data_IF_794281000624
#
_entry.id   IF_794281000624
#
_cell.length_a   1.000
_cell.length_b   1.000
_cell.length_c   1.000
_cell.angle_alpha   90.00
_cell.angle_beta   90.00
_cell.angle_gamma   90.00
#
_symmetry.space_group_name_H-M   'P 1'
#
loop_
_entity.id
_entity.type
_entity.pdbx_description
1 polymer ?
#
# COMPACT_ATOMS: atom_id res chain seq x y z
N UNK A 1 -6.43 -2.46 30.09
CA UNK A 1 -5.08 -2.72 29.77
C UNK A 1 -5.37 -4.21 28.95
N UNK A 2 -5.60 -4.22 27.58
CA UNK A 2 -5.42 -5.17 26.91
C UNK A 2 -5.20 -4.83 25.34
N UNK A 3 -4.41 -5.74 24.76
CA UNK A 3 -3.38 -5.68 23.67
C UNK A 3 -4.45 -4.86 22.16
N UNK A 4 -3.62 -3.99 21.81
CA UNK A 4 -4.12 -3.36 20.42
C UNK A 4 -3.43 -4.93 19.66
N UNK A 5 -3.92 -5.44 18.93
CA UNK A 5 -3.40 -6.25 17.75
C UNK A 5 -3.23 -5.88 16.49
N UNK A 6 -1.96 -5.69 16.74
CA UNK A 6 -0.83 -4.78 15.72
C UNK A 6 -1.13 -5.96 14.57
N UNK A 7 -1.81 -5.93 13.77
CA UNK A 7 -1.07 -6.69 12.24
C UNK A 7 0.18 -6.90 11.90
N UNK A 8 0.96 -7.78 12.59
CA UNK A 8 2.88 -8.18 12.14
C UNK A 8 2.79 -8.49 10.96
N UNK A 9 2.90 -7.43 10.63
CA UNK A 9 3.43 -7.76 8.75
C UNK A 9 4.96 -8.20 8.27
N UNK A 10 5.08 -9.15 7.66
CA UNK A 10 6.46 -9.64 8.17
C UNK A 10 7.53 -9.29 7.21
N UNK A 11 8.55 -8.55 7.86
CA UNK A 11 9.48 -7.63 7.90
C UNK A 11 10.25 -8.77 6.62
N UNK A 12 10.79 -8.30 5.00
CA UNK A 12 11.50 -9.00 4.07
C UNK A 12 12.76 -8.42 3.69
N UNK A 13 13.20 -7.32 4.13
CA UNK A 13 14.28 -6.52 3.78
C UNK A 13 14.09 -5.40 4.67
N UNK A 14 16.01 -5.03 4.42
CA UNK A 14 16.08 -3.96 5.29
C UNK A 14 17.09 -3.18 4.56
N UNK A 15 16.88 -1.75 3.74
CA UNK A 15 17.77 -0.83 3.38
C UNK A 15 18.27 0.04 4.50
N UNK A 16 19.92 -0.27 4.14
CA UNK A 16 20.95 0.75 5.31
C UNK A 16 21.13 1.90 4.07
N UNK A 17 20.89 3.22 4.32
CA UNK A 17 20.77 4.35 3.90
C UNK A 17 22.18 5.33 4.72
N UNK A 18 23.12 5.38 3.80
CA UNK A 18 24.19 6.91 4.06
C UNK A 18 23.65 8.32 3.63
N UNK A 19 23.38 9.04 4.42
CA UNK A 19 22.99 10.65 3.90
C UNK A 19 24.25 11.55 3.24
N UNK A 20 24.33 11.57 2.49
CA UNK A 20 25.89 12.27 1.53
C UNK A 20 24.73 14.01 2.21
N UNK A 21 25.03 14.27 3.07
CA UNK A 21 24.91 15.71 3.61
C UNK A 21 25.75 16.80 3.14
N UNK A 22 26.60 16.58 2.69
CA UNK A 22 27.46 17.49 1.81
C UNK A 22 26.88 17.86 0.69
N UNK A 23 26.44 17.28 -0.12
CA UNK A 23 25.48 17.34 -1.54
C UNK A 23 24.16 17.92 -1.38
N UNK A 24 23.41 17.99 -0.33
CA UNK A 24 22.21 18.26 -0.32
C UNK A 24 21.99 20.03 -0.69
N UNK A 25 20.86 19.86 -1.89
CA UNK A 25 20.65 21.12 -2.54
C UNK A 25 19.14 21.22 -2.02
N UNK A 26 18.92 23.16 -1.90
CA UNK A 26 17.77 23.36 -1.07
C UNK A 26 17.18 24.78 -1.98
N UNK A 27 15.75 24.67 -2.39
CA UNK A 27 15.06 26.17 -2.66
C UNK A 27 14.21 25.90 -1.67
N UNK A 28 14.03 27.39 -1.27
CA UNK A 28 13.22 27.58 0.13
C UNK A 28 12.43 29.22 -0.47
N UNK A 29 11.40 29.45 -0.35
CA UNK A 29 10.33 30.44 -0.59
C UNK A 29 9.59 30.81 0.62
N UNK A 30 9.34 31.97 0.81
CA UNK A 30 8.00 32.34 1.98
C UNK A 30 7.28 30.70 2.34
N UNK A 31 6.21 30.40 1.60
CA UNK A 31 5.64 29.44 1.26
C UNK A 31 5.84 27.98 1.18
N UNK A 32 6.92 27.62 0.43
CA UNK A 32 6.96 26.41 0.08
C UNK A 32 8.57 25.68 -0.04
N UNK A 33 9.22 24.59 0.04
CA UNK A 33 10.16 24.09 0.22
C UNK A 33 10.83 23.13 -0.91
N UNK A 34 11.72 22.92 -1.65
CA UNK A 34 12.63 22.00 -2.41
C UNK A 34 13.98 21.36 -1.93
N UNK A 35 14.21 19.78 -1.12
CA UNK A 35 15.21 19.57 -0.84
C UNK A 35 15.82 18.45 -1.79
N UNK A 36 16.70 18.58 -2.16
CA UNK A 36 17.39 17.22 -2.74
C UNK A 36 18.39 16.30 -1.73
N UNK A 37 18.29 15.24 -1.48
CA UNK A 37 19.20 14.89 -0.19
C UNK A 37 19.86 13.39 -1.32
N UNK A 38 21.23 13.69 -1.61
CA UNK A 38 21.73 12.56 -2.28
C UNK A 38 22.15 11.16 -1.33
N UNK A 39 22.01 10.56 -1.48
CA UNK A 39 22.20 9.05 -0.94
C UNK A 39 22.72 8.29 -1.61
N UNK A 40 23.79 7.28 -0.52
CA UNK A 40 24.54 5.55 -1.09
C UNK A 40 23.67 4.82 0.38
N UNK A 41 23.84 3.65 0.14
CA UNK A 41 23.60 2.77 0.78
C UNK A 41 23.60 0.97 0.19
N UNK A 42 23.13 -0.10 1.37
CA UNK A 42 23.21 -1.29 0.46
C UNK A 42 21.99 -2.10 1.25
N UNK A 43 21.84 -3.45 1.13
CA UNK A 43 20.79 -4.02 1.28
C UNK A 43 21.60 -5.98 1.47
N UNK A 44 21.82 -6.35 2.27
CA UNK A 44 22.08 -7.64 2.64
C UNK A 44 20.57 -8.63 3.17
N UNK A 45 20.30 -9.24 2.23
CA UNK A 45 18.75 -9.96 2.49
C UNK A 45 18.81 -11.61 1.87
N UNK A 46 18.01 -12.13 2.82
CA UNK A 46 17.54 -13.46 2.16
C UNK A 46 17.35 -13.71 0.25
N UNK A 47 16.74 -12.60 0.34
CA UNK A 47 16.07 -12.51 -1.50
C UNK A 47 17.16 -11.71 -2.19
N UNK A 48 17.87 -10.61 -1.92
CA UNK A 48 18.74 -9.80 -2.55
C UNK A 48 19.26 -8.98 -1.75
N UNK A 49 20.99 -9.11 -2.64
CA UNK A 49 22.03 -8.13 -1.67
C UNK A 49 22.84 -7.07 -2.73
N UNK A 50 22.94 -6.00 -1.91
CA UNK A 50 23.20 -5.30 -3.42
C UNK A 50 23.64 -3.91 -2.86
N UNK A 51 24.05 -3.12 -3.75
CA UNK A 51 24.72 -1.80 -3.63
C UNK A 51 23.97 -0.27 -4.64
N UNK A 52 23.70 0.52 -3.44
CA UNK A 52 23.13 1.98 -4.46
C UNK A 52 23.90 2.33 -5.54
N UNK A 53 23.40 2.59 -6.87
CA UNK A 53 24.35 2.91 -7.89
C UNK A 53 24.18 4.72 -7.74
N UNK A 54 25.12 5.22 -8.04
CA UNK A 54 25.28 6.58 -8.34
C UNK A 54 23.99 7.21 -8.71
N UNK A 55 23.62 8.62 -8.22
CA UNK A 55 22.22 9.14 -8.50
C UNK A 55 21.45 8.79 -7.79
N UNK A 56 21.08 8.70 -6.83
CA UNK A 56 20.23 8.36 -5.66
C UNK A 56 19.87 9.49 -4.58
N UNK A 57 19.00 9.75 -4.41
CA UNK A 57 18.42 10.93 -4.25
C UNK A 57 17.08 10.65 -3.77
N UNK A 58 16.55 11.50 -2.18
CA UNK A 58 15.51 11.98 -1.69
C UNK A 58 14.78 13.37 -2.42
N UNK A 59 14.17 13.42 -2.75
CA UNK A 59 13.02 14.73 -2.96
C UNK A 59 11.97 14.94 -2.26
N UNK A 60 12.55 15.71 -1.40
CA UNK A 60 11.57 16.65 -0.67
C UNK A 60 10.81 18.03 -0.80
N UNK A 61 9.28 17.67 -0.51
CA UNK A 61 8.98 19.03 -1.04
C UNK A 61 7.83 19.27 0.19
N UNK A 62 8.17 20.65 0.53
CA UNK A 62 7.33 21.14 1.80
C UNK A 62 6.21 21.97 0.65
N UNK A 63 5.21 21.61 1.02
CA UNK A 63 3.96 22.81 0.44
C UNK A 63 3.85 23.92 1.09
N UNK A 64 2.34 24.70 0.47
CA UNK A 64 2.45 26.19 1.02
C UNK A 64 1.16 25.72 2.66
N UNK A 65 1.25 24.52 2.80
CA UNK A 65 0.01 24.21 4.05
C UNK A 65 0.95 23.64 5.15
N UNK A 66 2.67 23.81 4.94
CA UNK A 66 3.51 23.41 5.45
C UNK A 66 3.78 21.75 5.59
N UNK A 67 2.75 21.36 4.42
CA UNK A 67 2.79 19.21 4.41
C UNK A 67 4.23 18.89 3.86
N UNK A 68 5.14 18.42 4.58
CA UNK A 68 5.99 17.53 3.51
C UNK A 68 6.07 16.56 3.09
N UNK A 69 5.71 16.13 1.44
CA UNK A 69 6.13 14.80 1.06
C UNK A 69 7.43 14.44 0.88
N UNK A 70 7.96 12.81 0.69
CA UNK A 70 8.98 12.31 0.34
C UNK A 70 8.87 11.84 -1.09
N UNK A 71 10.09 11.41 -1.75
CA UNK A 71 10.59 10.91 -3.01
C UNK A 71 11.77 10.54 -3.11
N UNK A 72 11.70 9.48 -3.06
CA UNK A 72 13.34 8.62 -2.79
C UNK A 72 13.16 7.57 -3.88
N UNK A 73 14.37 8.04 -4.88
CA UNK A 73 14.37 7.15 -6.33
C UNK A 73 15.95 6.83 -5.96
N UNK A 74 15.47 5.44 -6.32
CA UNK A 74 17.60 4.93 -6.35
C UNK A 74 17.43 3.83 -6.98
N UNK A 75 18.36 3.01 -7.52
CA UNK A 75 18.80 1.39 -8.04
C UNK A 75 19.74 0.78 -7.29
N UNK A 76 19.58 -0.53 -6.48
CA UNK A 76 20.67 -1.37 -6.17
C UNK A 76 21.17 -2.10 -7.47
N UNK A 77 22.63 -2.21 -7.59
CA UNK A 77 23.16 -3.17 -8.23
C UNK A 77 23.30 -4.34 -7.07
N UNK A 78 23.26 -5.42 -7.81
CA UNK A 78 23.69 -6.46 -6.49
C UNK A 78 23.17 -8.00 -7.21
N UNK A 79 22.83 -9.49 -6.52
CA UNK A 79 22.78 -10.44 -6.67
C UNK A 79 21.94 -11.18 -6.10
N UNK A 80 20.22 -11.52 -6.83
CA UNK A 80 19.54 -12.17 -6.16
C UNK A 80 19.67 -13.62 -5.69
N UNK A 81 18.36 -14.35 -4.99
CA UNK A 81 18.85 -15.53 -4.15
C UNK A 81 18.83 -16.74 -4.88
N UNK A 82 19.05 -17.08 -6.44
CA UNK A 82 19.45 -18.13 -7.70
C UNK A 82 21.27 -17.27 -7.80
N UNK A 83 21.92 -16.04 -7.39
CA UNK A 83 23.10 -15.97 -7.62
C UNK A 83 23.47 -15.51 -9.12
N UNK A 84 21.95 -14.95 -9.47
CA UNK A 84 21.95 -14.06 -10.81
C UNK A 84 22.39 -12.84 -10.33
N UNK A 85 23.07 -11.80 -11.34
CA UNK A 85 23.55 -10.38 -11.19
C UNK A 85 21.87 -9.50 -11.89
N UNK A 86 21.42 -8.65 -11.16
CA UNK A 86 20.28 -7.87 -11.15
C UNK A 86 20.23 -6.60 -10.76
N UNK A 87 19.43 -5.97 -10.91
CA UNK A 87 19.09 -4.57 -10.56
C UNK A 87 18.26 -4.37 -10.05
N UNK A 88 17.35 -3.51 -8.91
CA UNK A 88 16.59 -3.25 -8.33
C UNK A 88 16.22 -1.75 -8.21
N UNK A 89 15.43 -1.32 -9.15
CA UNK A 89 14.73 -0.11 -8.81
C UNK A 89 13.95 -0.12 -7.28
N UNK A 90 13.76 1.11 -6.70
CA UNK A 90 13.24 1.42 -5.85
C UNK A 90 12.83 2.92 -5.89
N UNK A 91 11.61 2.79 -6.14
CA UNK A 91 10.81 4.25 -5.60
C UNK A 91 9.91 4.28 -4.37
N UNK A 92 10.54 4.95 -3.26
CA UNK A 92 9.82 4.88 -1.49
C UNK A 92 9.04 6.47 -1.33
N UNK A 93 7.95 6.71 -2.04
CA UNK A 93 7.02 7.58 -0.96
C UNK A 93 6.44 7.55 -0.11
N UNK A 94 6.86 9.00 1.44
CA UNK A 94 6.00 8.97 2.68
C UNK A 94 5.59 10.74 2.49
N UNK A 95 4.73 10.89 3.19
CA UNK A 95 4.41 11.95 3.77
C UNK A 95 4.83 11.63 5.74
N UNK A 96 5.30 13.39 5.71
CA UNK A 96 5.54 13.29 7.30
C UNK A 96 4.17 13.79 7.87
N UNK A 97 3.75 13.13 9.28
CA UNK A 97 2.58 13.33 9.87
C UNK A 97 2.90 14.76 10.40
N UNK A 98 1.43 15.40 11.07
CA UNK A 98 1.23 16.50 11.25
C UNK A 98 2.17 16.97 12.62
N UNK A 99 2.43 17.79 12.47
CA UNK A 99 3.50 18.24 14.06
C UNK A 99 2.71 18.06 15.49
N UNK A 100 3.26 16.90 16.30
CA UNK A 100 2.70 16.35 17.23
C UNK A 100 2.32 14.65 17.28
N UNK A 101 2.51 14.13 16.05
CA UNK A 101 2.40 12.69 15.82
C UNK A 101 3.59 11.89 16.61
N UNK A 102 3.59 11.32 17.74
CA UNK A 102 5.16 11.15 18.41
C UNK A 102 5.61 8.97 17.18
N UNK A 103 5.18 9.11 15.90
CA UNK A 103 5.99 7.90 15.43
C UNK A 103 7.68 8.26 15.66
N UNK A 104 7.47 6.67 16.05
CA UNK A 104 9.56 6.81 16.19
C UNK A 104 10.48 6.29 14.67
N UNK A 105 9.43 6.53 13.92
CA UNK A 105 9.76 6.17 11.93
C UNK A 105 8.89 6.86 11.38
N UNK A 106 9.58 7.56 10.12
CA UNK A 106 8.00 7.59 9.16
C UNK A 106 7.56 6.80 8.36
N UNK A 107 6.46 6.82 7.95
CA UNK A 107 5.89 5.54 6.94
C UNK A 107 5.72 6.23 5.59
N UNK A 108 6.18 4.93 4.85
CA UNK A 108 6.33 5.19 2.98
C UNK A 108 6.29 3.79 2.28
N UNK A 109 5.60 3.82 1.40
CA UNK A 109 5.13 3.01 -0.12
C UNK A 109 6.12 2.97 -0.79
N UNK A 110 6.62 1.79 -0.91
CA UNK A 110 7.77 1.46 -2.06
C UNK A 110 7.25 0.62 -2.74
N UNK A 111 7.80 1.19 -3.93
CA UNK A 111 7.68 0.70 -5.37
C UNK A 111 8.86 0.23 -6.06
N UNK A 112 8.67 -1.37 -6.29
CA UNK A 112 10.05 -1.84 -6.99
C UNK A 112 9.45 -2.28 -8.57
N UNK A 113 10.66 -2.28 -9.41
CA UNK A 113 11.30 -2.77 -10.10
C UNK A 113 12.42 -3.17 -10.71
N UNK A 114 12.32 -4.67 -11.34
CA UNK A 114 13.74 -5.28 -11.29
C UNK A 114 13.59 -6.26 -12.64
N UNK A 115 15.21 -6.51 -12.81
CA UNK A 115 15.53 -7.19 -14.24
C UNK A 115 15.42 -9.01 -14.11
N UNK A 116 15.48 -9.37 -12.71
CA UNK A 116 15.32 -10.47 -12.50
C UNK A 116 14.00 -10.92 -11.97
N UNK A 117 14.03 -12.05 -12.62
CA UNK A 117 12.44 -13.12 -12.83
C UNK A 117 12.61 -13.55 -11.36
N UNK A 118 13.26 -13.78 -10.30
CA UNK A 118 12.66 -14.20 -8.94
C UNK A 118 12.42 -13.10 -8.37
N UNK A 119 13.04 -11.90 -8.10
CA UNK A 119 12.35 -11.04 -7.37
C UNK A 119 11.23 -10.56 -7.98
N UNK A 120 11.06 -10.18 -9.29
CA UNK A 120 9.38 -10.00 -10.18
C UNK A 120 8.38 -10.64 -9.35
N UNK A 121 8.86 -12.13 -9.22
CA UNK A 121 7.56 -13.18 -8.47
C UNK A 121 7.26 -12.82 -7.19
N UNK A 122 8.83 -11.72 -6.67
CA UNK A 122 8.20 -11.36 -5.14
C UNK A 122 8.12 -9.89 -4.82
N UNK A 123 8.17 -8.99 -5.29
CA UNK A 123 8.70 -7.56 -5.31
C UNK A 123 7.91 -6.54 -6.45
N UNK A 124 7.42 -7.48 -7.26
CA UNK A 124 6.35 -6.48 -8.46
C UNK A 124 5.29 -6.67 -7.79
N UNK A 125 4.50 -6.19 -6.53
CA UNK A 125 3.04 -5.89 -6.01
C UNK A 125 2.79 -4.72 -5.28
N UNK A 126 1.82 -4.66 -5.18
CA UNK A 126 1.51 -2.94 -4.64
C UNK A 126 1.45 -3.48 -3.29
N UNK A 127 1.82 -4.26 -2.27
CA UNK A 127 1.71 -4.70 -1.40
C UNK A 127 2.31 -4.44 -0.14
N UNK A 128 3.27 -3.39 -0.54
CA UNK A 128 4.64 -3.13 0.34
C UNK A 128 3.93 -2.13 0.79
N UNK A 129 4.95 -1.86 2.15
CA UNK A 129 5.12 -0.93 3.21
C UNK A 129 6.51 -0.87 3.62
N UNK A 130 7.09 0.31 4.14
CA UNK A 130 8.53 0.69 4.68
C UNK A 130 8.14 1.79 5.77
N UNK A 131 9.03 1.49 6.78
CA UNK A 131 9.24 2.61 8.25
C UNK A 131 10.61 3.12 7.97
N UNK A 132 10.94 4.19 8.04
CA UNK A 132 11.83 4.77 7.70
C UNK A 132 12.63 5.05 9.38
N UNK A 133 13.68 4.58 9.42
CA UNK A 133 14.08 5.09 10.85
C UNK A 133 15.21 5.51 10.46
N UNK A 134 15.58 6.93 11.88
CA UNK A 134 16.56 7.72 11.57
C UNK A 134 17.96 6.57 11.82
N UNK A 135 19.26 7.12 11.78
CA UNK A 135 20.18 6.28 12.36
C UNK A 135 21.61 7.91 12.45
N UNK A 136 22.48 7.96 13.03
CA UNK A 136 23.70 8.46 13.40
C UNK A 136 23.96 9.04 12.00
N UNK A 137 23.77 8.33 11.21
CA UNK A 137 24.73 8.73 9.41
C UNK A 137 23.90 8.80 8.32
N UNK A 138 22.67 8.52 8.40
CA UNK A 138 21.20 8.28 7.59
C UNK A 138 20.19 7.69 8.36
N UNK A 139 19.54 6.46 7.26
CA UNK A 139 18.49 6.10 7.91
C UNK A 139 18.28 4.12 7.50
N UNK A 140 17.23 3.59 8.17
CA UNK A 140 17.30 2.62 8.13
C UNK A 140 16.08 2.39 7.47
N UNK A 141 15.54 1.99 6.34
CA UNK A 141 14.43 1.57 5.74
C UNK A 141 13.96 -0.14 5.78
N UNK A 142 12.91 -0.38 6.61
CA UNK A 142 12.35 -1.65 7.15
C UNK A 142 11.38 -2.13 5.94
N UNK A 143 11.33 -2.98 5.42
CA UNK A 143 10.24 -3.23 4.25
C UNK A 143 9.34 -4.47 4.58
N UNK A 144 8.37 -4.13 4.55
CA UNK A 144 7.00 -5.07 5.23
C UNK A 144 6.29 -5.47 4.15
N UNK A 145 5.98 -6.65 4.20
CA UNK A 145 4.97 -7.09 2.80
C UNK A 145 3.88 -7.16 3.71
N UNK A 146 2.66 -6.40 3.45
CA UNK A 146 1.64 -6.88 4.08
C UNK A 146 0.42 -7.95 3.57
N UNK A 147 0.87 -8.97 3.14
CA UNK A 147 0.75 -10.07 2.52
C UNK A 147 1.26 -11.21 3.57
N UNK A 148 2.13 -11.01 4.14
CA UNK A 148 2.41 -12.08 5.20
C UNK A 148 2.61 -11.59 6.93
N UNK A 149 2.35 -12.29 7.46
CA UNK A 149 2.46 -12.23 9.07
C UNK A 149 3.96 -12.72 9.52
N UNK A 150 4.31 -12.59 10.30
CA UNK A 150 5.97 -13.11 10.97
C UNK A 150 5.91 -14.20 11.46
N UNK A 151 4.77 -15.40 11.78
CA UNK A 151 4.82 -16.42 11.66
C UNK A 151 4.39 -17.61 10.68
N UNK A 152 5.22 -17.65 10.00
CA UNK A 152 5.85 -19.17 9.30
C UNK A 152 7.16 -19.36 9.29
N UNK A 153 7.79 -18.98 10.67
CA UNK A 153 8.50 -20.33 11.62
C UNK A 153 8.05 -20.60 12.55
N UNK A 154 7.57 -21.77 12.98
CA UNK A 154 7.02 -22.20 13.99
C UNK A 154 5.86 -21.82 14.72
N UNK A 155 5.03 -22.74 15.11
CA UNK A 155 3.86 -23.22 15.61
C UNK A 155 2.26 -22.82 15.19
N UNK A 156 1.74 -24.27 15.23
CA UNK A 156 0.23 -24.31 14.72
C UNK A 156 -0.30 -24.29 15.93
N UNK A 157 -0.71 -22.85 15.93
CA UNK A 157 -2.12 -22.76 16.01
C UNK A 157 -3.39 -22.27 15.52
N UNK A 158 -4.42 -22.60 15.57
CA UNK A 158 -5.64 -22.59 14.92
C UNK A 158 -6.06 -20.75 14.89
N UNK A 159 -5.47 -20.25 13.73
CA UNK A 159 -5.92 -18.49 14.05
C UNK A 159 -7.67 -18.46 14.04
N UNK A 160 -7.72 -18.06 15.13
CA UNK A 160 -9.50 -18.00 15.27
C UNK A 160 -10.06 -16.52 14.46
N UNK A 161 -10.60 -16.86 13.17
CA UNK A 161 -11.27 -16.32 12.38
C UNK A 161 -12.15 -14.64 12.51
N UNK A 162 -11.53 -13.84 12.08
CA UNK A 162 -12.59 -12.50 12.79
C UNK A 162 -14.02 -12.81 12.89
N UNK A 163 -14.47 -12.13 13.64
CA UNK A 163 -15.84 -12.11 13.81
C UNK A 163 -17.12 -11.52 13.07
N UNK A 164 -16.27 -10.65 11.67
CA UNK A 164 -17.12 -9.83 11.16
C UNK A 164 -16.71 -11.08 9.59
N UNK A 165 -15.94 -11.81 9.33
CA UNK A 165 -15.98 -12.65 8.56
C UNK A 165 -17.02 -13.72 8.82
N UNK A 166 -16.21 -14.35 9.81
CA UNK A 166 -17.61 -15.38 10.56
C UNK A 166 -19.05 -15.20 10.35
N UNK A 167 -19.61 -13.87 10.53
CA UNK A 167 -20.82 -13.19 10.25
C UNK A 167 -21.28 -13.14 8.66
N UNK A 168 -20.66 -12.80 8.14
CA UNK A 168 -20.19 -12.45 7.10
C UNK A 168 -20.52 -13.86 6.02
N UNK A 169 -20.09 -14.87 6.12
CA UNK A 169 -19.95 -16.24 6.31
C UNK A 169 -21.58 -16.79 6.04
N UNK A 170 -21.58 -16.54 7.44
CA UNK A 170 -23.10 -17.08 7.82
C UNK A 170 -24.34 -16.24 7.27
N UNK A 171 -24.19 -14.90 6.60
CA UNK A 171 -25.15 -13.98 6.29
C UNK A 171 -25.89 -14.81 5.24
N UNK A 172 -27.30 -15.12 4.95
CA UNK A 172 -27.95 -15.37 3.51
C UNK A 172 -28.06 -14.34 2.64
N UNK A 173 -27.48 -14.40 1.44
CA UNK A 173 -27.41 -13.96 0.42
C UNK A 173 -28.69 -13.80 -0.77
N UNK A 174 -29.62 -13.73 -0.89
CA UNK A 174 -30.80 -13.90 -1.41
C UNK A 174 -30.70 -12.88 -3.16
N UNK A 175 -29.97 -12.04 -2.96
CA UNK A 175 -30.16 -10.97 -4.31
C UNK A 175 -29.17 -11.59 -5.61
N UNK A 176 -30.24 -12.18 -6.53
CA UNK A 176 -29.85 -13.01 -7.15
C UNK A 176 -29.18 -12.78 -8.47
N UNK A 177 -28.56 -10.78 -8.35
CA UNK A 177 -27.41 -9.95 -9.44
C UNK A 177 -26.32 -10.26 -8.44
N UNK A 178 -26.18 -10.43 -7.08
CA UNK A 178 -25.21 -10.23 -6.31
C UNK A 178 -24.09 -11.89 -6.29
N UNK A 179 -25.32 -12.79 -6.21
CA UNK A 179 -24.69 -14.30 -6.62
C UNK A 179 -24.44 -14.32 -8.22
N UNK A 180 -24.71 -13.79 -8.80
CA UNK A 180 -24.41 -14.08 -10.27
C UNK A 180 -22.98 -13.30 -10.61
N UNK A 181 -22.92 -11.68 -9.83
CA UNK A 181 -22.17 -10.77 -9.93
C UNK A 181 -20.03 -11.63 -9.45
N UNK A 182 -20.83 -12.43 -7.79
CA UNK A 182 -20.08 -12.54 -6.99
C UNK A 182 -19.34 -14.43 -7.86
N UNK A 183 -20.24 -15.29 -8.27
CA UNK A 183 -19.78 -16.04 -9.18
C UNK A 183 -18.67 -15.34 -10.29
N UNK A 184 -18.99 -14.57 -11.20
CA UNK A 184 -18.35 -14.17 -12.20
C UNK A 184 -17.15 -13.66 -11.66
N UNK A 185 -16.53 -12.99 -10.63
CA UNK A 185 -15.86 -12.82 -9.92
C UNK A 185 -14.88 -13.62 -9.63
N UNK A 186 -15.43 -14.97 -8.98
CA UNK A 186 -14.86 -16.19 -8.66
C UNK A 186 -14.26 -17.10 -9.62
N UNK A 187 -14.94 -17.53 -10.66
CA UNK A 187 -14.76 -18.45 -11.60
C UNK A 187 -13.85 -17.88 -12.85
N UNK A 188 -14.62 -16.48 -13.15
CA UNK A 188 -14.18 -15.76 -14.19
C UNK A 188 -12.95 -15.16 -13.65
N UNK A 189 -12.48 -14.00 -13.19
CA UNK A 189 -11.82 -13.48 -12.68
C UNK A 189 -10.79 -13.76 -11.33
N UNK A 190 -11.38 -15.15 -11.06
CA UNK A 190 -10.12 -15.74 -9.76
C UNK A 190 -9.82 -14.93 -9.00
N UNK A 191 -10.14 -14.18 -8.06
CA UNK A 191 -10.04 -13.46 -7.15
C UNK A 191 -9.00 -14.28 -6.36
N UNK A 192 -8.34 -13.68 -5.64
CA UNK A 192 -7.09 -14.87 -4.90
C UNK A 192 -6.81 -13.31 -3.53
N UNK A 193 -6.98 -12.32 -3.69
CA UNK A 193 -7.40 -11.50 -2.35
C UNK A 193 -8.57 -10.29 -2.22
N UNK A 194 -8.99 -10.05 -1.49
CA UNK A 194 -10.28 -9.57 -1.02
C UNK A 194 -9.81 -8.36 0.23
N UNK A 195 -9.92 -7.45 0.04
CA UNK A 195 -9.61 -6.08 0.79
C UNK A 195 -11.04 -5.12 0.86
N UNK A 196 -11.50 -5.80 2.28
CA UNK A 196 -13.11 -4.99 2.46
C UNK A 196 -12.88 -4.40 4.17
N UNK A 197 -13.35 -3.38 3.95
CA UNK A 197 -13.59 -1.84 4.43
C UNK A 197 -14.85 -2.34 5.44
N UNK A 198 -14.99 -2.55 6.76
CA UNK A 198 -16.25 -2.84 7.37
C UNK A 198 -16.89 -1.54 7.92
N UNK A 199 -18.33 -1.34 7.59
CA UNK A 199 -19.14 -0.73 8.36
C UNK A 199 -19.64 -0.51 9.83
N UNK A 200 -19.42 -1.21 10.35
CA UNK A 200 -20.16 -1.57 11.77
C UNK A 200 -18.27 -1.43 12.43
N UNK A 201 -17.75 -1.81 12.23
CA UNK A 201 -16.57 -2.00 12.89
C UNK A 201 -14.94 -0.50 12.79
N UNK A 202 -15.32 0.22 11.50
CA UNK A 202 -14.37 0.56 11.08
C UNK A 202 -12.84 -0.39 10.97
N UNK A 203 -12.66 -1.31 10.32
CA UNK A 203 -11.91 -1.93 9.95
C UNK A 203 -11.48 -2.29 8.36
N UNK A 204 -10.63 -2.62 8.24
CA UNK A 204 -9.87 -3.10 7.03
C UNK A 204 -9.61 -4.81 7.34
N UNK A 205 -10.42 -5.34 6.74
CA UNK A 205 -10.20 -7.14 6.43
C UNK A 205 -9.37 -7.31 5.23
N UNK A 206 -8.69 -7.91 5.65
CA UNK A 206 -7.58 -8.73 4.23
C UNK A 206 -7.86 -10.17 4.23
N UNK A 207 -8.55 -10.68 3.50
CA UNK A 207 -8.83 -11.97 3.37
C UNK A 207 -8.18 -12.55 1.99
N UNK A 208 -7.74 -13.49 2.27
CA UNK A 208 -6.85 -14.91 1.20
C UNK A 208 -7.91 -15.39 0.83
N UNK A 209 -7.84 -15.81 -0.41
CA UNK A 209 -8.30 -16.78 -1.09
C UNK A 209 -10.10 -17.03 -0.69
N UNK A 210 -10.71 -15.51 -0.81
CA UNK A 210 -12.01 -15.82 -0.60
C UNK A 210 -12.86 -16.74 -1.57
N UNK A 211 -13.60 -17.54 -0.60
CA UNK A 211 -14.50 -18.47 -2.06
C UNK A 211 -15.90 -17.45 -2.04
N UNK A 212 -16.75 -17.98 -3.43
CA UNK A 212 -17.96 -17.10 -3.86
C UNK A 212 -18.69 -16.73 -2.67
N UNK A 213 -19.09 -17.88 -1.80
CA UNK A 213 -19.96 -16.97 -0.41
C UNK A 213 -19.64 -16.04 0.14
N UNK A 214 -18.46 -15.82 0.49
CA UNK A 214 -18.00 -14.41 0.90
C UNK A 214 -17.94 -13.44 0.16
N UNK A 215 -17.70 -13.65 -1.29
CA UNK A 215 -17.60 -12.40 -1.97
C UNK A 215 -19.02 -12.17 -2.09
N UNK A 216 -19.49 -12.92 -2.24
CA UNK A 216 -21.81 -12.46 -2.03
C UNK A 216 -21.61 -11.93 -1.06
N UNK A 217 -21.27 -12.33 0.45
CA UNK A 217 -21.51 -11.45 1.88
C UNK A 217 -21.06 -10.28 1.71
N UNK A 218 -19.96 -10.17 0.99
CA UNK A 218 -19.56 -8.86 1.12
C UNK A 218 -20.03 -8.00 0.33
N UNK A 219 -20.04 -8.41 -0.91
CA UNK A 219 -20.64 -7.55 -2.02
C UNK A 219 -22.57 -6.95 -1.61
N UNK A 220 -22.92 -7.67 -0.67
CA UNK A 220 -24.39 -7.63 -0.35
C UNK A 220 -24.36 -6.70 0.60
N UNK A 221 -23.21 -7.09 1.82
CA UNK A 221 -23.38 -5.66 2.79
C UNK A 221 -22.77 -3.99 2.50
N UNK A 222 -22.21 -4.47 1.25
CA UNK A 222 -21.70 -3.27 0.85
C UNK A 222 -22.72 -2.41 -0.43
N UNK A 223 -24.37 -3.64 -0.10
CA UNK A 223 -25.00 -2.96 -1.06
C UNK A 223 -26.03 -1.43 -0.18
N UNK A 224 -26.01 -0.45 -0.90
CA UNK A 224 -26.66 0.64 -0.07
C UNK A 224 -25.95 1.19 0.51
N UNK A 225 -24.36 1.19 0.88
CA UNK A 225 -23.25 1.59 1.91
C UNK A 225 -22.38 2.65 0.90
N UNK A 226 -21.64 3.44 1.33
CA UNK A 226 -20.82 4.51 0.74
C UNK A 226 -19.45 3.70 1.18
N UNK A 227 -19.30 2.01 1.45
CA UNK A 227 -17.88 1.84 1.22
C UNK A 227 -17.58 1.16 0.54
N UNK A 228 -16.18 0.80 0.21
CA UNK A 228 -15.50 -0.40 -0.92
C UNK A 228 -14.90 -1.43 -0.32
N UNK A 229 -14.76 -2.52 -1.23
CA UNK A 229 -13.99 -3.37 -1.30
C UNK A 229 -12.98 -3.49 -2.75
N UNK A 230 -12.07 -3.81 -2.41
CA UNK A 230 -10.84 -4.50 -3.73
C UNK A 230 -10.34 -6.03 -3.83
N UNK A 231 -10.80 -6.39 -4.88
CA UNK A 231 -10.72 -7.88 -5.51
C UNK A 231 -9.63 -8.09 -6.25
N UNK A 232 -8.76 -8.91 -5.80
CA UNK A 232 -7.87 -8.73 -6.79
C UNK A 232 -7.47 -10.09 -7.26
N UNK A 233 -7.15 -10.25 -8.48
CA UNK A 233 -6.78 -11.72 -9.28
C UNK A 233 -5.83 -12.67 -9.33
N UNK A 234 -5.76 -13.61 -9.77
CA UNK A 234 -4.46 -14.42 -9.88
C UNK A 234 -3.27 -13.40 -10.73
N UNK A 235 -3.70 -12.73 -11.37
CA UNK A 235 -2.69 -12.06 -11.86
C UNK A 235 -2.28 -10.41 -11.11
N UNK A 236 -2.73 -10.30 -10.19
CA UNK A 236 -2.18 -9.24 -8.89
C UNK A 236 -2.49 -8.29 -9.64
N UNK A 237 -3.96 -8.50 -10.32
CA UNK A 237 -4.72 -6.94 -10.83
C UNK A 237 -5.88 -6.80 -9.87
N UNK A 238 -6.21 -5.95 -9.94
CA UNK A 238 -7.61 -5.00 -9.08
C UNK A 238 -8.92 -5.42 -10.40
N UNK A 239 -9.44 -6.70 -10.19
CA UNK A 239 -10.62 -7.41 -10.91
C UNK A 239 -11.28 -6.23 -10.97
N UNK A 240 -12.27 -6.06 -9.68
CA UNK A 240 -13.56 -4.99 -9.54
C UNK A 240 -13.06 -4.79 -7.98
N UNK A 241 -14.32 -3.56 -8.29
CA UNK A 241 -14.32 -2.75 -6.97
C UNK A 241 -15.75 -2.35 -7.03
N UNK A 242 -16.33 -2.54 -5.58
CA UNK A 242 -17.36 -1.97 -5.45
C UNK A 242 -18.15 -0.92 -4.38
N UNK A 243 -18.53 0.29 -4.94
CA UNK A 243 -18.61 1.27 -4.28
C UNK A 243 -20.07 1.84 -5.02
N UNK A 244 -20.75 2.06 -3.58
CA UNK A 244 -22.43 2.91 -3.74
C UNK A 244 -23.74 2.37 -4.82
N UNK A 245 -24.25 1.83 -3.72
CA UNK A 245 -25.18 1.41 -4.56
C UNK A 245 -25.51 -0.38 -5.33
N UNK A 246 -24.25 -0.95 -4.49
CA UNK A 246 -24.42 -2.57 -5.01
C UNK A 246 -23.83 -2.71 -6.44
N UNK A 247 -23.37 -1.28 -7.29
CA UNK A 247 -22.93 -1.79 -8.46
C UNK A 247 -21.22 -1.95 -8.72
N UNK A 248 -21.01 -3.37 -9.34
CA UNK A 248 -19.30 -3.89 -9.41
C UNK A 248 -19.40 -2.94 -11.00
N UNK A 249 -18.17 -2.28 -11.10
CA UNK A 249 -17.39 -1.69 -12.25
C UNK A 249 -16.21 -2.08 -12.64
N UNK A 250 -16.15 -2.66 -13.98
CA UNK A 250 -14.45 -2.69 -14.21
C UNK A 250 -13.97 -1.58 -14.34
N UNK A 251 -12.54 -1.69 -14.03
CA UNK A 251 -11.52 -0.45 -13.82
C UNK A 251 -11.23 -0.95 -15.42
N UNK A 252 -10.97 0.41 -15.68
CA UNK A 252 -9.75 0.79 -17.11
C UNK A 252 -8.42 1.30 -16.13
N UNK A 253 -7.60 0.86 -16.50
CA UNK A 253 -6.10 0.90 -15.89
C UNK A 253 -5.88 2.84 -15.31
N UNK A 254 -6.67 3.64 -15.84
CA UNK A 254 -6.67 5.09 -15.84
C UNK A 254 -7.24 5.56 -14.50
N UNK A 255 -7.99 5.15 -14.11
CA UNK A 255 -9.01 5.49 -12.84
C UNK A 255 -7.91 4.76 -11.33
N UNK A 256 -7.14 3.51 -11.79
CA UNK A 256 -5.99 3.22 -10.60
C UNK A 256 -5.28 4.20 -10.37
N UNK A 257 -4.69 5.28 -10.94
CA UNK A 257 -3.82 6.12 -10.63
C UNK A 257 -4.47 7.20 -9.61
N UNK A 258 -5.67 7.35 -9.96
CA UNK A 258 -6.35 8.20 -8.95
C UNK A 258 -6.80 7.75 -7.89
N UNK A 259 -7.06 6.86 -7.57
CA UNK A 259 -7.92 6.25 -6.48
C UNK A 259 -6.25 5.41 -5.43
N UNK A 260 -5.93 4.98 -5.99
CA UNK A 260 -4.09 4.74 -5.76
C UNK A 260 -3.79 6.48 -5.07
N UNK A 261 -3.64 6.70 -6.05
CA UNK A 261 -2.91 8.05 -5.45
C UNK A 261 -4.26 9.02 -4.44
N UNK A 262 -5.05 8.98 -4.12
CA UNK A 262 -5.97 9.35 -3.13
C UNK A 262 -5.47 8.78 -2.12
N UNK A 263 -5.65 6.84 -2.17
CA UNK A 263 -5.48 6.53 -1.03
C UNK A 263 -4.10 6.36 0.03
N UNK A 264 -2.86 7.05 -1.03
CA UNK A 264 -1.77 7.45 -0.58
C UNK A 264 -1.94 8.36 0.22
N UNK A 265 -2.70 9.67 -0.18
CA UNK A 265 -2.56 10.67 0.74
C UNK A 265 -3.81 10.64 1.73
N UNK A 266 -4.53 9.62 1.96
CA UNK A 266 -5.92 9.71 2.88
C UNK A 266 -5.37 8.36 3.88
N UNK A 267 -4.40 8.35 3.95
CA UNK A 267 -3.91 7.28 4.89
C UNK A 267 -4.38 7.50 6.79
N UNK A 268 -5.28 8.10 6.77
CA UNK A 268 -6.23 8.24 8.15
C UNK A 268 -7.37 8.34 7.43
N UNK A 269 -8.54 7.66 8.01
CA UNK A 269 -9.75 7.73 8.45
C UNK A 269 -10.73 8.71 8.22
N UNK A 270 -10.40 9.59 7.44
CA UNK A 270 -11.04 11.01 7.60
C UNK A 270 -11.82 11.14 5.98
N UNK A 271 -12.48 10.40 5.39
CA UNK A 271 -13.35 10.72 4.50
C UNK A 271 -14.66 10.73 4.83
N UNK A 272 -15.42 10.54 6.32
CA UNK A 272 -16.12 11.49 6.65
C UNK A 272 -16.71 12.30 8.07
N UNK A 273 -15.69 13.26 8.03
CA UNK A 273 -15.58 14.47 8.57
C UNK A 273 -15.62 15.95 8.03
N UNK A 274 -15.45 15.71 7.17
CA UNK A 274 -15.26 17.67 6.69
C UNK A 274 -16.24 17.78 4.99
N UNK A 275 -16.81 18.75 4.72
CA UNK A 275 -17.17 18.67 3.01
C UNK A 275 -16.68 18.83 2.40
N UNK A 276 -16.67 18.17 1.08
CA UNK A 276 -15.63 17.95 0.19
C UNK A 276 -16.22 19.49 -0.39
N UNK A 277 -15.36 20.80 -0.86
CA UNK A 277 -15.35 21.89 -1.40
C UNK A 277 -15.35 21.75 -2.72
N UNK A 278 -16.62 22.00 -3.59
CA UNK A 278 -16.70 21.81 -4.64
C UNK A 278 -15.54 22.74 -5.30
N UNK A 279 -14.59 22.46 -6.27
CA UNK A 279 -14.46 23.44 -7.28
C UNK A 279 -15.34 23.68 -7.92
N UNK A 280 -15.14 25.84 -7.80
CA UNK A 280 -15.36 26.20 -9.26
C UNK A 280 -15.93 25.96 -10.42
N UNK A 281 -16.84 25.64 -11.32
CA UNK A 281 -16.71 25.17 -12.47
C UNK A 281 -15.67 26.10 -13.19
N UNK A 282 -14.63 26.19 -13.92
CA UNK A 282 -14.13 27.15 -15.11
C UNK A 282 -15.21 27.22 -15.98
N UNK A 283 -15.54 28.53 -16.09
CA UNK A 283 -16.91 28.77 -17.33
C UNK A 283 -15.53 28.81 -18.67
N UNK A 284 -15.71 28.00 -19.76
CA UNK A 284 -14.98 28.68 -20.66
C UNK A 284 -15.97 29.34 -21.39
N UNK A 285 -15.61 30.36 -21.85
CA UNK A 285 -15.91 31.58 -22.80
C UNK A 285 -15.24 30.85 -24.21
N UNK A 286 -16.14 30.74 -25.34
CA UNK A 286 -15.95 31.27 -26.42
C UNK A 286 -16.95 31.80 -27.01
#
# INVERSE_FOLDING_TARGET
MTKKDFHMSAKIMTFHITINSSEITRLKTDTQAVTFIPFTGYTDSQYFKGEIMPGAADVQVTDASGMRHMCAKYIFKGTDAEGKLCHLFVENNGYFPEHGSRKEYLEACPRFITDSQYLNEILMRPVFRSEVHSTDTGVDILIFDETKTETENDVTEAVQEDPVLQQLRNAEVSDEAILRESRRLYEEEKITDMIYFSSHEGKTLTVRDPDEKLIAAVLNDLKGTAQMCFLINEKQQLASFSYISGKTRPIDSSILTVYAEIFSQTGQDRYFEKPVNRYPRMHTEL
#
